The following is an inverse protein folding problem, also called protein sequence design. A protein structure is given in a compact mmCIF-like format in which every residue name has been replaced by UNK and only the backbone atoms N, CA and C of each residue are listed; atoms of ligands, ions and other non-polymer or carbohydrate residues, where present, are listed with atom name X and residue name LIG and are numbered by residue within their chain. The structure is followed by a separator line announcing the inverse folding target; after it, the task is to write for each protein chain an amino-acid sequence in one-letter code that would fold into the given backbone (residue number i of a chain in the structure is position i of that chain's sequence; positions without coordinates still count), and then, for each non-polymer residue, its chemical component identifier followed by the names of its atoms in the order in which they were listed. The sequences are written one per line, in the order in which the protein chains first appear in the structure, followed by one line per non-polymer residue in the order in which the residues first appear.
data_IF_335486850149
#
_entry.id   IF_335486850149
#
_cell.length_a   1.000
_cell.length_b   1.000
_cell.length_c   1.000
_cell.angle_alpha   90.00
_cell.angle_beta   90.00
_cell.angle_gamma   90.00
#
_symmetry.space_group_name_H-M   'P 1'
#
loop_
_entity.id
_entity.type
_entity.pdbx_description
1 polymer ?
#
# COMPACT_ATOMS: atom_id res chain seq x y z
N UNK A 1 -14.21 -12.28 -3.42
CA UNK A 1 -15.22 -11.94 -3.38
C UNK A 1 -15.48 -11.39 -4.49
N UNK A 2 -16.80 -11.98 -5.01
CA UNK A 2 -16.69 -10.90 -5.90
C UNK A 2 -18.21 -10.62 -6.60
N UNK A 3 -19.47 -10.91 -5.48
CA UNK A 3 -20.48 -10.10 -5.91
C UNK A 3 -21.10 -9.54 -4.55
N UNK A 4 -21.86 -8.63 -3.97
CA UNK A 4 -22.19 -7.71 -2.91
C UNK A 4 -22.50 -8.80 -1.82
N UNK A 5 -23.52 -9.85 -1.73
CA UNK A 5 -23.79 -10.61 -0.50
C UNK A 5 -22.76 -11.01 -0.34
N UNK A 6 -21.31 -11.33 -0.94
CA UNK A 6 -20.35 -12.28 -0.01
C UNK A 6 -19.58 -10.55 0.40
N UNK A 7 -19.44 -10.01 0.64
CA UNK A 7 -19.02 -8.83 1.42
C UNK A 7 -19.33 -9.12 3.24
N UNK A 8 -17.87 -8.79 4.10
CA UNK A 8 -18.13 -9.01 5.20
C UNK A 8 -19.22 -8.02 5.64
N UNK A 9 -20.41 -8.67 6.72
CA UNK A 9 -21.34 -8.08 7.77
C UNK A 9 -20.81 -7.63 9.02
N UNK A 10 -21.32 -6.48 9.38
CA UNK A 10 -21.50 -6.46 10.79
C UNK A 10 -21.65 -7.28 11.81
N UNK A 11 -23.16 -8.30 11.67
CA UNK A 11 -23.16 -9.32 12.25
C UNK A 11 -22.31 -10.70 12.53
N UNK A 12 -21.46 -10.56 11.57
CA UNK A 12 -20.22 -11.84 11.65
C UNK A 12 -19.81 -12.00 12.71
N UNK A 13 -19.45 -12.99 13.03
CA UNK A 13 -19.15 -13.49 14.37
C UNK A 13 -17.55 -12.75 14.28
N UNK A 14 -16.82 -12.77 13.91
CA UNK A 14 -15.41 -12.53 13.25
C UNK A 14 -15.33 -11.99 11.84
N UNK A 15 -14.63 -11.07 11.40
CA UNK A 15 -13.79 -10.71 10.33
C UNK A 15 -12.62 -11.25 10.07
N UNK A 16 -12.23 -11.81 10.61
CA UNK A 16 -10.46 -12.93 10.27
C UNK A 16 -11.12 -13.89 10.00
N UNK A 17 -9.65 -14.39 9.24
CA UNK A 17 -9.63 -15.51 8.32
C UNK A 17 -8.82 -15.85 7.39
N UNK A 18 -8.88 -16.30 6.50
CA UNK A 18 -7.60 -16.61 5.06
C UNK A 18 -8.28 -15.72 4.16
N UNK A 19 -7.32 -15.15 3.23
CA UNK A 19 -7.91 -14.32 1.58
C UNK A 19 -8.73 -14.51 1.27
N UNK A 20 -9.79 -13.88 0.69
CA UNK A 20 -11.13 -14.24 0.20
C UNK A 20 -12.32 -14.14 0.89
N UNK A 21 -11.99 -14.37 2.17
CA UNK A 21 -13.21 -14.59 3.75
C UNK A 21 -12.89 -13.36 4.51
N UNK A 22 -11.76 -12.74 5.07
CA UNK A 22 -11.29 -11.84 5.59
C UNK A 22 -11.54 -10.24 5.17
N UNK A 23 -11.45 -9.44 6.37
CA UNK A 23 -11.88 -7.86 5.66
C UNK A 23 -13.26 -7.67 6.99
N UNK A 24 -12.63 -6.17 6.80
CA UNK A 24 -13.55 -5.12 8.02
C UNK A 24 -14.69 -5.08 7.08
N UNK A 25 -15.75 -5.01 7.37
CA UNK A 25 -17.42 -4.89 6.33
C UNK A 25 -16.93 -3.33 6.27
N UNK A 26 -17.62 -3.05 4.89
CA UNK A 26 -17.60 -1.50 4.99
C UNK A 26 -18.54 -0.60 5.43
N UNK A 27 -19.29 -0.83 5.80
CA UNK A 27 -20.19 -0.08 7.14
C UNK A 27 -19.06 0.53 8.26
N UNK A 28 -17.74 -0.54 9.01
CA UNK A 28 -17.27 -0.16 9.88
C UNK A 28 -16.04 0.87 8.90
N UNK A 29 -15.79 0.37 8.22
CA UNK A 29 -14.75 1.51 7.61
C UNK A 29 -14.97 2.85 7.22
N UNK A 30 -16.24 3.21 7.02
CA UNK A 30 -17.09 4.21 6.74
C UNK A 30 -17.45 5.12 7.90
N UNK A 31 -17.70 4.25 9.30
CA UNK A 31 -17.64 4.86 10.11
C UNK A 31 -16.62 5.23 10.80
N UNK A 32 -15.49 4.70 10.87
CA UNK A 32 -14.04 5.01 11.20
C UNK A 32 -13.90 5.81 10.62
N UNK A 33 -13.84 6.55 9.34
CA UNK A 33 -13.26 7.41 8.47
C UNK A 33 -14.09 8.40 9.08
N UNK A 34 -15.50 8.84 9.23
CA UNK A 34 -16.59 9.60 9.83
C UNK A 34 -16.23 9.88 10.94
N UNK A 35 -15.78 8.83 12.11
CA UNK A 35 -15.95 9.66 13.68
C UNK A 35 -14.04 10.50 13.44
N UNK A 36 -13.50 9.87 12.99
CA UNK A 36 -11.78 10.37 12.74
C UNK A 36 -11.81 11.77 11.88
N UNK A 37 -12.50 12.14 11.22
CA UNK A 37 -12.84 13.28 10.16
C UNK A 37 -12.02 12.78 9.15
N UNK A 38 -11.22 12.03 8.53
CA UNK A 38 -10.55 11.42 8.01
C UNK A 38 -10.88 10.66 6.40
N UNK A 39 -10.35 11.17 5.44
CA UNK A 39 -10.43 10.77 4.17
C UNK A 39 -9.87 8.87 3.88
N UNK A 40 -10.57 8.05 3.46
CA UNK A 40 -10.69 7.00 3.32
C UNK A 40 -10.42 6.71 1.94
N UNK A 41 -9.57 5.05 2.20
CA UNK A 41 -9.48 4.70 0.95
C UNK A 41 -9.62 3.45 0.79
N UNK A 42 -10.52 3.04 -0.06
CA UNK A 42 -11.32 1.78 -0.35
C UNK A 42 -10.27 1.15 -1.28
N UNK A 43 -9.65 -0.36 -1.33
CA UNK A 43 -9.27 -1.04 -2.64
C UNK A 43 -10.42 -2.04 -2.44
N UNK A 44 -10.60 -2.24 -3.87
CA UNK A 44 -11.48 -2.93 -4.35
C UNK A 44 -11.35 -4.73 -4.58
N UNK A 45 -12.31 -5.96 -3.97
CA UNK A 45 -11.65 -7.14 -4.40
C UNK A 45 -11.66 -6.75 -5.69
N UNK A 46 -10.24 -8.16 -5.99
CA UNK A 46 -10.04 -8.38 -7.69
C UNK A 46 -11.43 -8.75 -8.56
N UNK A 47 -12.03 -9.59 -8.05
CA UNK A 47 -13.26 -10.31 -8.86
C UNK A 47 -14.26 -9.68 -8.55
N UNK A 48 -14.59 -8.35 -8.29
CA UNK A 48 -15.80 -7.65 -7.75
C UNK A 48 -16.42 -7.29 -9.45
N UNK A 49 -17.39 -8.00 -9.26
CA UNK A 49 -18.38 -7.34 -10.61
C UNK A 49 -18.81 -6.04 -10.31
N UNK A 50 -19.83 -5.75 -11.50
CA UNK A 50 -20.19 -3.81 -11.66
C UNK A 50 -21.01 -3.81 -10.60
N UNK A 51 -21.73 -5.18 -10.35
CA UNK A 51 -23.16 -4.66 -9.15
C UNK A 51 -22.58 -4.51 -7.90
N UNK A 52 -21.66 -5.43 -7.65
CA UNK A 52 -20.54 -4.73 -6.67
C UNK A 52 -20.19 -3.86 -6.35
N UNK A 53 -19.20 -3.47 -7.26
CA UNK A 53 -18.74 -2.05 -7.59
C UNK A 53 -19.90 -0.86 -7.07
N UNK A 54 -20.61 -1.06 -8.12
CA UNK A 54 -21.61 0.02 -7.87
C UNK A 54 -22.80 0.39 -6.38
N UNK A 55 -23.02 -1.05 -5.97
CA UNK A 55 -23.01 -1.06 -4.48
C UNK A 55 -21.91 -0.71 -3.38
N UNK A 56 -21.21 -1.24 -3.65
CA UNK A 56 -20.02 -0.48 -2.68
C UNK A 56 -20.28 1.30 -3.07
N UNK A 57 -19.55 1.80 -4.08
CA UNK A 57 -20.03 3.08 -3.92
C UNK A 57 -21.15 3.47 -3.82
N UNK A 58 -22.13 3.04 -4.11
CA UNK A 58 -24.00 4.07 -3.98
C UNK A 58 -23.62 3.93 -2.28
N UNK A 59 -23.14 3.22 -1.18
CA UNK A 59 -23.41 2.97 0.11
C UNK A 59 -22.21 4.07 0.63
N UNK A 60 -21.01 4.06 -0.01
CA UNK A 60 -20.03 5.11 0.38
C UNK A 60 -20.38 6.54 0.19
N UNK A 61 -20.94 6.95 -1.07
CA UNK A 61 -21.80 7.94 -1.37
C UNK A 61 -22.76 8.15 -0.20
N UNK A 62 -23.52 7.59 0.06
CA UNK A 62 -24.92 8.31 1.14
C UNK A 62 -24.15 8.24 2.51
N UNK A 63 -23.34 7.33 2.87
CA UNK A 63 -22.85 6.92 4.21
C UNK A 63 -21.39 7.77 4.97
N UNK A 64 -20.67 8.20 3.76
CA UNK A 64 -19.49 8.87 3.89
C UNK A 64 -19.61 10.57 4.11
N UNK A 65 -19.12 11.32 5.05
CA UNK A 65 -19.15 12.20 5.53
C UNK A 65 -19.11 13.35 3.93
N UNK A 66 -20.26 14.20 3.42
CA UNK A 66 -19.73 15.10 2.34
C UNK A 66 -18.64 15.79 1.90
N UNK A 67 -17.72 15.89 3.27
CA UNK A 67 -16.17 16.97 3.23
C UNK A 67 -15.89 15.87 3.13
N UNK A 68 -15.00 14.83 3.12
CA UNK A 68 -14.51 13.63 2.88
C UNK A 68 -14.90 12.94 1.91
N UNK A 69 -13.14 12.86 1.27
CA UNK A 69 -12.83 12.40 -0.52
C UNK A 69 -12.90 10.01 -0.27
N UNK A 70 -13.24 10.12 -1.19
CA UNK A 70 -13.03 8.38 -1.27
C UNK A 70 -11.93 8.15 -2.21
N UNK A 71 -10.64 7.68 -1.98
CA UNK A 71 -9.86 7.49 -2.98
C UNK A 71 -9.97 5.66 -3.39
N UNK A 72 -10.34 5.76 -4.32
CA UNK A 72 -10.69 4.44 -5.05
C UNK A 72 -9.49 3.28 -5.62
N UNK A 73 -9.49 2.54 -5.63
CA UNK A 73 -7.99 1.58 -6.13
C UNK A 73 -8.74 0.18 -5.80
N UNK A 74 -8.72 -0.47 -7.63
CA UNK A 74 -9.54 -1.23 -8.24
C UNK A 74 -7.91 -2.65 -7.40
N UNK A 75 -8.26 -3.51 -6.67
CA UNK A 75 -7.14 -4.53 -6.28
C UNK A 75 -6.19 -4.11 -5.30
N UNK A 76 -5.06 -4.76 -5.02
CA UNK A 76 -3.73 -4.35 -4.36
C UNK A 76 -2.80 -4.87 -5.08
N UNK A 77 -1.05 -4.58 -5.20
CA UNK A 77 -0.61 -5.12 -6.49
C UNK A 77 -0.31 -6.40 -6.88
N UNK A 78 -1.31 -5.67 -8.60
CA UNK A 78 -1.69 -6.47 -9.97
C UNK A 78 -0.23 -6.68 -10.24
N UNK A 79 0.76 -6.91 -9.83
CA UNK A 79 1.91 -7.36 -10.40
C UNK A 79 2.37 -8.17 -9.54
N UNK A 80 2.66 -8.38 -7.91
CA UNK A 80 3.45 -9.34 -7.54
C UNK A 80 2.90 -10.55 -7.46
N UNK A 81 3.41 -11.49 -7.69
CA UNK A 81 2.91 -13.01 -8.07
C UNK A 81 2.79 -13.86 -6.82
N UNK A 82 3.07 -13.31 -5.76
CA UNK A 82 3.02 -13.84 -4.06
C UNK A 82 1.50 -13.50 -3.91
N UNK A 83 0.81 -12.86 -4.81
CA UNK A 83 -0.72 -12.52 -3.71
C UNK A 83 -1.40 -12.96 -5.27
N UNK A 84 -2.59 -13.66 -4.82
CA UNK A 84 -3.84 -14.15 -5.76
C UNK A 84 -4.44 -13.16 -6.87
N UNK A 85 -4.70 -11.97 -6.45
CA UNK A 85 -4.84 -10.89 -8.03
C UNK A 85 -4.01 -10.56 -9.10
N UNK A 86 -2.39 -10.76 -8.79
CA UNK A 86 -1.81 -10.89 -9.86
C UNK A 86 -1.73 -11.62 -10.68
N UNK A 87 -2.16 -12.96 -10.38
CA UNK A 87 -2.68 -14.31 -11.23
C UNK A 87 -3.72 -14.18 -11.67
N UNK A 88 -4.86 -13.36 -10.93
CA UNK A 88 -6.29 -13.17 -11.43
C UNK A 88 -6.22 -11.92 -12.77
N UNK A 89 -5.38 -11.28 -12.63
CA UNK A 89 -5.40 -9.97 -13.88
C UNK A 89 -4.49 -10.50 -14.58
N UNK A 90 -3.88 -11.22 -14.50
CA UNK A 90 -2.84 -11.95 -15.67
C UNK A 90 -4.03 -12.95 -16.65
N UNK A 91 -4.41 -13.59 -16.05
CA UNK A 91 -5.27 -14.94 -16.26
C UNK A 91 -6.65 -13.97 -17.18
N UNK A 92 -7.45 -13.16 -16.91
CA UNK A 92 -8.46 -12.20 -17.74
C UNK A 92 -7.55 -11.48 -18.57
N UNK A 93 -6.47 -10.37 -18.58
CA UNK A 93 -5.94 -10.65 -20.05
C UNK A 93 -4.93 -11.08 -20.47
N UNK A 94 -4.77 -12.28 -20.56
CA UNK A 94 -4.66 -13.52 -21.61
C UNK A 94 -6.14 -13.62 -22.20
N UNK A 95 -7.29 -14.02 -21.33
CA UNK A 95 -8.61 -14.18 -21.83
C UNK A 95 -9.20 -13.37 -22.36
N UNK A 96 -9.02 -11.81 -22.43
CA UNK A 96 -9.34 -10.90 -23.26
C UNK A 96 -8.17 -10.59 -24.61
N UNK A 97 -7.41 -11.42 -24.73
CA UNK A 97 -5.84 -10.97 -25.53
C UNK A 97 -5.75 -9.66 -25.40
N UNK A 98 -5.79 -9.06 -24.31
CA UNK A 98 -4.57 -7.95 -24.70
C UNK A 98 -3.74 -7.81 -24.30
N UNK A 99 -2.50 -8.70 -24.19
CA UNK A 99 -1.32 -9.00 -24.90
C UNK A 99 -1.09 -10.50 -25.34
N UNK A 100 0.06 -10.65 -26.01
CA UNK A 100 0.74 -12.02 -25.66
C UNK A 100 1.72 -12.12 -24.43
N UNK A 101 2.25 -11.37 -24.06
CA UNK A 101 2.63 -11.73 -22.85
C UNK A 101 2.33 -11.78 -21.65
N UNK A 102 2.10 -12.44 -20.67
CA UNK A 102 1.61 -12.78 -19.94
C UNK A 102 1.28 -11.94 -18.40
N UNK A 103 2.87 -10.96 -18.27
CA UNK A 103 2.74 -10.20 -17.47
C UNK A 103 2.00 -8.84 -17.82
N UNK A 104 2.48 -8.54 -19.18
CA UNK A 104 2.16 -7.25 -19.76
C UNK A 104 0.18 -7.15 -19.96
N UNK A 105 -0.38 -8.55 -20.49
CA UNK A 105 -1.90 -8.96 -20.57
C UNK A 105 -2.19 -8.37 -19.13
N UNK A 106 -2.09 -8.87 -17.75
CA UNK A 106 -2.27 -8.67 -16.46
C UNK A 106 -2.12 -7.28 -16.04
N UNK A 107 -0.83 -6.30 -16.62
CA UNK A 107 -1.07 -4.96 -16.12
C UNK A 107 -1.92 -3.94 -17.18
N UNK A 108 -1.95 -4.83 -18.29
CA UNK A 108 -3.22 -4.28 -19.19
C UNK A 108 -4.31 -4.11 -18.71
N UNK A 109 -5.01 -5.31 -18.14
CA UNK A 109 -6.32 -5.61 -17.58
C UNK A 109 -6.48 -5.17 -16.25
N UNK A 110 -5.33 -4.88 -15.78
CA UNK A 110 -5.20 -4.29 -14.22
C UNK A 110 -5.61 -2.70 -14.47
N UNK A 111 -5.40 -2.09 -15.87
CA UNK A 111 -5.23 -0.49 -15.93
C UNK A 111 -7.33 -0.77 -16.51
N UNK A 112 -7.32 -1.29 -17.53
CA UNK A 112 -8.52 -1.47 -17.91
C UNK A 112 -9.88 -1.76 -16.99
N UNK A 113 -9.33 -2.26 -15.91
CA UNK A 113 -10.79 -2.72 -14.74
C UNK A 113 -10.55 -1.68 -13.83
N UNK A 114 -9.57 -1.01 -13.79
CA UNK A 114 -9.55 0.37 -12.37
C UNK A 114 -10.75 1.62 -13.21
N UNK A 115 -9.84 1.41 -14.88
CA UNK A 115 -10.75 2.47 -15.17
C UNK A 115 -12.31 2.69 -15.39
N UNK A 116 -12.45 1.15 -15.87
CA UNK A 116 -14.38 0.77 -15.44
C UNK A 116 -14.42 1.10 -13.82
N UNK A 117 -13.99 0.45 -12.72
CA UNK A 117 -14.29 1.34 -11.64
C UNK A 117 -14.18 2.10 -11.17
N UNK A 118 -13.65 2.95 -11.67
CA UNK A 118 -13.53 4.52 -11.38
C UNK A 118 -14.76 5.52 -12.45
N UNK A 119 -15.52 4.94 -13.93
CA UNK A 119 -16.51 4.82 -14.19
C UNK A 119 -17.82 4.97 -13.45
N UNK A 120 -17.34 3.38 -13.24
CA UNK A 120 -18.56 3.28 -12.05
C UNK A 120 -19.14 4.43 -10.74
N UNK A 121 -17.74 4.39 -9.69
CA UNK A 121 -17.90 5.41 -8.66
C UNK A 121 -18.29 6.96 -9.17
N UNK A 122 -17.87 7.33 -10.46
CA UNK A 122 -18.03 8.98 -11.23
C UNK A 122 -19.79 9.04 -11.26
N UNK A 123 -20.59 7.85 -11.97
CA UNK A 123 -21.60 7.81 -12.24
C UNK A 123 -22.62 7.47 -11.16
N UNK A 124 -21.76 6.83 -10.09
CA UNK A 124 -22.79 6.76 -8.61
C UNK A 124 -22.58 8.25 -7.51
N UNK A 125 -21.64 8.87 -7.95
CA UNK A 125 -21.36 10.15 -7.21
C UNK A 125 -21.72 11.15 -7.59
N UNK A 126 -22.42 11.33 -9.48
CA UNK A 126 -22.98 12.47 -10.29
C UNK A 126 -21.80 13.13 -10.28
N UNK A 127 -20.13 13.24 -9.78
CA UNK A 127 -19.14 14.02 -10.04
C UNK A 127 -18.37 13.36 -9.31
N UNK A 128 -16.95 14.11 -9.71
CA UNK A 128 -15.38 13.25 -9.28
C UNK A 128 -14.75 14.04 -8.01
N UNK A 129 -15.75 15.43 -7.82
CA UNK A 129 -15.01 16.48 -6.51
C UNK A 129 -14.79 15.51 -5.40
N UNK A 130 -15.30 14.74 -5.10
CA UNK A 130 -14.83 13.79 -3.62
C UNK A 130 -14.63 12.38 -3.84
N UNK A 131 -14.01 12.11 -5.12
CA UNK A 131 -13.27 11.36 -5.64
C UNK A 131 -11.82 11.48 -5.20
N UNK A 132 -10.64 10.35 -5.32
CA UNK A 132 -9.64 9.97 -6.26
C UNK A 132 -9.36 8.80 -6.44
N UNK A 133 -9.24 8.90 -7.70
CA UNK A 133 -9.12 7.29 -8.79
C UNK A 133 -7.38 7.49 -8.46
N UNK A 134 -6.76 6.21 -7.85
CA UNK A 134 -6.14 5.84 -7.72
C UNK A 134 -5.57 4.07 -8.68
N UNK A 135 -4.40 4.45 -9.41
CA UNK A 135 -3.89 3.49 -9.74
C UNK A 135 -2.03 3.64 -8.79
N UNK A 136 -1.78 2.15 -8.25
CA UNK A 136 -0.64 1.68 -7.87
C UNK A 136 0.43 0.98 -8.66
N UNK A 137 1.63 1.29 -8.49
CA UNK A 137 2.60 0.53 -8.97
C UNK A 137 3.82 0.19 -8.16
N UNK A 138 4.76 -0.13 -8.54
CA UNK A 138 6.50 -0.84 -7.43
C UNK A 138 7.16 0.12 -7.35
N UNK A 139 7.60 1.18 -6.71
CA UNK A 139 8.56 1.51 -6.33
C UNK A 139 9.89 1.74 -7.60
N UNK A 140 10.44 0.07 -6.89
CA UNK A 140 11.68 -0.16 -7.89
C UNK A 140 10.95 -0.12 -9.36
N UNK A 141 9.95 0.09 -9.73
CA UNK A 141 9.99 -0.68 -11.13
C UNK A 141 9.40 0.90 -11.96
N UNK A 142 10.03 1.71 -12.02
CA UNK A 142 9.53 2.56 -13.20
C UNK A 142 9.24 2.25 -14.64
N UNK A 143 9.74 1.29 -15.35
CA UNK A 143 9.02 0.64 -16.37
C UNK A 143 7.42 0.16 -16.17
N UNK A 144 7.41 -0.55 -14.88
CA UNK A 144 6.18 -1.07 -14.73
C UNK A 144 5.03 0.09 -14.67
N UNK A 145 5.64 1.12 -14.01
CA UNK A 145 4.72 2.53 -13.74
C UNK A 145 4.50 3.16 -15.09
N UNK A 146 4.95 3.57 -16.26
CA UNK A 146 5.05 4.05 -17.36
C UNK A 146 4.32 2.97 -18.20
N UNK A 147 4.27 1.66 -18.28
CA UNK A 147 3.39 1.17 -18.92
C UNK A 147 1.75 1.08 -18.35
N UNK A 148 1.82 0.89 -16.82
CA UNK A 148 0.10 1.50 -16.19
C UNK A 148 0.35 3.02 -16.40
N UNK A 149 0.43 3.91 -16.71
CA UNK A 149 0.06 4.98 -16.95
C UNK A 149 -0.33 5.45 -18.59
N UNK A 150 0.56 4.51 -19.40
CA UNK A 150 0.20 5.08 -20.54
C UNK A 150 -0.91 4.28 -20.98
N UNK A 151 -0.75 3.36 -20.66
CA UNK A 151 -1.92 2.32 -21.48
C UNK A 151 -3.66 2.94 -21.51
N UNK A 152 -4.03 2.71 -22.31
CA UNK A 152 -5.82 3.78 -22.71
C UNK A 152 -5.46 5.09 -21.82
N UNK A 153 -4.50 5.63 -22.37
CA UNK A 153 -4.46 7.19 -21.26
C UNK A 153 -4.76 7.13 -20.26
N UNK A 154 -4.54 6.22 -19.23
CA UNK A 154 -4.73 5.71 -17.95
C UNK A 154 -4.32 7.61 -16.93
N UNK A 155 -3.21 8.03 -17.57
CA UNK A 155 -2.93 9.25 -16.66
C UNK A 155 -3.88 10.10 -16.80
N UNK A 156 -5.16 10.44 -17.66
CA UNK A 156 -6.04 11.14 -18.13
C UNK A 156 -6.60 11.27 -16.96
N UNK A 157 -7.25 9.92 -16.62
CA UNK A 157 -8.03 9.45 -15.97
C UNK A 157 -8.26 9.44 -14.68
N UNK A 158 -6.86 9.17 -13.78
CA UNK A 158 -6.81 9.45 -12.14
C UNK A 158 -6.09 10.35 -11.86
N UNK A 159 -6.35 10.58 -10.64
CA UNK A 159 -5.77 11.84 -9.97
C UNK A 159 -4.70 11.45 -9.30
N UNK A 160 -4.27 10.23 -8.76
CA UNK A 160 -3.15 9.53 -8.07
C UNK A 160 -2.20 8.30 -8.50
N UNK A 161 -0.61 8.53 -8.71
CA UNK A 161 -0.41 7.21 -8.73
C UNK A 161 0.38 7.00 -7.32
N UNK A 162 -0.16 5.74 -6.78
CA UNK A 162 0.49 5.21 -5.65
C UNK A 162 1.51 4.01 -5.52
N UNK A 163 2.86 4.28 -4.83
CA UNK A 163 3.87 3.52 -4.89
C UNK A 163 4.01 2.73 -2.93
N UNK A 164 4.54 1.89 -2.67
CA UNK A 164 4.91 1.32 -1.76
C UNK A 164 6.68 1.14 -1.61
N UNK A 165 7.14 2.08 -1.10
CA UNK A 165 8.57 2.80 -0.83
C UNK A 165 8.90 2.22 0.78
N UNK A 166 9.71 1.54 0.53
CA UNK A 166 10.17 0.76 2.07
C UNK A 166 12.00 0.33 1.61
N UNK A 167 12.44 0.99 3.09
CA UNK A 167 13.85 0.35 3.58
C UNK A 167 13.81 -0.21 4.17
N UNK A 168 15.35 -1.37 3.50
CA UNK A 168 15.11 -2.53 4.20
C UNK A 168 16.64 -2.99 4.42
N UNK A 169 17.32 -3.73 4.88
CA UNK A 169 18.46 -4.83 4.66
C UNK A 169 18.20 -5.56 3.51
N UNK A 170 18.83 -5.39 2.38
CA UNK A 170 18.76 -6.26 0.88
C UNK A 170 18.96 -8.01 1.34
N UNK A 171 18.32 -9.10 0.78
CA UNK A 171 18.86 -10.33 1.13
C UNK A 171 19.93 -10.44 0.83
N UNK A 172 21.03 -9.99 -0.27
CA UNK A 172 22.27 -10.51 -0.51
C UNK A 172 23.10 -9.75 0.53
N UNK A 173 22.97 -9.10 1.65
CA UNK A 173 23.47 -8.67 2.55
C UNK A 173 22.74 -8.87 4.40
N UNK A 174 21.92 -9.90 4.11
CA UNK A 174 21.51 -10.33 4.89
C UNK A 174 22.56 -10.95 6.43
N UNK A 175 23.42 -11.71 5.91
CA UNK A 175 24.59 -12.61 6.74
C UNK A 175 25.09 -11.67 7.20
N UNK A 176 25.39 -10.28 6.52
CA UNK A 176 26.23 -9.30 7.58
C UNK A 176 26.05 -8.69 8.63
N UNK A 177 24.66 -9.17 8.91
CA UNK A 177 23.68 -8.72 10.19
C UNK A 177 24.34 -9.51 11.68
N UNK A 178 25.27 -9.39 12.35
CA UNK A 178 25.44 -9.67 13.32
C UNK A 178 24.74 -9.41 14.90
N UNK A 179 24.63 -8.00 15.11
CA UNK A 179 24.26 -7.33 15.51
C UNK A 179 23.31 -6.60 15.31
N UNK A 180 21.98 -5.49 16.44
CA UNK A 180 21.63 -4.75 16.07
C UNK A 180 21.99 -3.64 15.17
N UNK A 181 22.98 -3.30 16.05
CA UNK A 181 23.57 -2.04 14.91
C UNK A 181 23.78 -2.42 13.55
N UNK A 182 24.05 -3.58 13.40
CA UNK A 182 24.48 -3.43 11.84
C UNK A 182 23.25 -3.45 10.95
N UNK A 183 22.47 -3.97 11.58
CA UNK A 183 21.37 -3.42 10.69
C UNK A 183 20.45 -2.08 10.48
N UNK A 184 21.25 -1.19 11.27
CA UNK A 184 21.32 0.72 10.91
C UNK A 184 22.22 1.00 10.16
N UNK A 185 23.74 0.14 10.37
CA UNK A 185 24.63 0.47 9.67
C UNK A 185 24.48 0.40 7.95
N UNK A 186 23.93 -1.04 7.62
CA UNK A 186 23.15 -1.31 6.86
C UNK A 186 22.15 -0.59 5.78
N UNK A 187 21.54 -0.24 6.69
CA UNK A 187 20.21 0.91 6.38
C UNK A 187 20.93 2.70 5.71
N UNK A 188 22.11 2.64 6.14
CA UNK A 188 22.81 3.80 5.47
C UNK A 188 23.93 3.29 4.69
N UNK A 189 24.32 2.35 4.11
CA UNK A 189 25.24 1.49 3.63
C UNK A 189 24.73 1.62 2.40
N UNK A 190 25.72 2.79 0.74
CA UNK A 190 24.96 2.92 -0.31
C UNK A 190 25.09 1.61 -1.23
N UNK A 191 25.78 0.51 -0.69
CA UNK A 191 26.19 -0.60 -1.45
C UNK A 191 24.46 -1.80 -0.97
N UNK A 192 23.74 -1.42 0.01
CA UNK A 192 22.61 -1.85 0.15
C UNK A 192 21.33 -1.61 -0.81
N UNK A 193 20.84 -2.00 -1.94
CA UNK A 193 19.73 -1.40 -2.63
C UNK A 193 18.91 -0.58 -2.34
N UNK A 194 18.20 -0.73 -0.84
CA UNK A 194 17.06 -0.53 0.23
C UNK A 194 17.77 0.13 1.04
N UNK A 195 18.97 1.19 1.23
CA UNK A 195 18.95 1.83 2.11
C UNK A 195 18.22 2.87 1.56
N UNK A 196 17.93 3.90 2.89
CA UNK A 196 17.40 5.18 2.70
C UNK A 196 17.17 5.89 1.97
N UNK A 197 18.71 6.02 1.45
CA UNK A 197 19.07 7.20 0.39
C UNK A 197 18.49 6.72 -1.37
N UNK A 198 19.11 5.25 -0.95
CA UNK A 198 18.89 4.44 -2.08
C UNK A 198 16.85 4.51 -2.25
N UNK A 199 16.48 4.58 -1.74
CA UNK A 199 14.83 4.25 -1.56
C UNK A 199 14.69 5.52 -2.18
N UNK A 200 14.93 6.73 -1.68
CA UNK A 200 14.76 7.92 -1.79
C UNK A 200 14.93 8.40 -3.30
N UNK A 201 16.24 7.79 -3.61
CA UNK A 201 16.09 7.92 -5.20
C UNK A 201 15.27 7.45 -6.01
N UNK A 202 14.77 6.14 -5.93
CA UNK A 202 14.13 5.56 -6.08
C UNK A 202 13.06 6.46 -6.04
N UNK A 203 12.34 6.87 -4.99
CA UNK A 203 11.35 7.82 -4.86
C UNK A 203 10.87 8.97 -6.00
N UNK A 204 12.17 9.81 -5.90
CA UNK A 204 12.71 10.86 -6.92
C UNK A 204 12.07 10.77 -7.90
N UNK A 205 12.68 9.05 -8.97
CA UNK A 205 12.51 9.05 -10.00
C UNK A 205 11.03 8.64 -10.44
N UNK A 206 9.96 8.27 -9.36
CA UNK A 206 8.56 7.98 -9.74
C UNK A 206 8.00 8.97 -9.46
N UNK A 207 8.32 10.14 -8.85
CA UNK A 207 8.03 11.24 -8.59
C UNK A 207 8.33 12.57 -9.79
N UNK A 208 9.27 12.47 -10.74
CA UNK A 208 10.24 12.53 -11.99
C UNK A 208 8.86 11.95 -12.93
N UNK A 209 8.40 10.41 -12.99
CA UNK A 209 7.55 10.49 -13.61
C UNK A 209 6.80 10.60 -13.88
N UNK A 210 5.05 10.73 -12.34
CA UNK A 210 4.51 11.09 -11.79
C UNK A 210 4.03 12.48 -12.44
N UNK A 211 4.93 13.12 -12.22
CA UNK A 211 4.91 14.67 -12.93
C UNK A 211 5.00 14.54 -14.63
N UNK A 212 5.91 13.82 -15.12
CA UNK A 212 5.38 14.05 -16.72
C UNK A 212 3.93 13.33 -17.09
N UNK A 213 3.46 12.89 -16.19
CA UNK A 213 1.87 12.64 -16.60
C UNK A 213 0.80 13.19 -16.19
N UNK A 214 1.39 14.17 -15.42
CA UNK A 214 0.59 15.08 -14.92
C UNK A 214 -0.22 14.71 -13.54
N UNK A 215 -0.15 13.45 -12.58
CA UNK A 215 -0.78 12.72 -11.51
C UNK A 215 0.08 13.07 -10.49
N UNK A 216 -0.58 13.06 -9.50
CA UNK A 216 0.02 13.12 -7.88
C UNK A 216 0.54 11.96 -7.89
N UNK A 217 1.90 11.72 -7.05
CA UNK A 217 2.43 10.58 -6.55
C UNK A 217 2.11 10.49 -5.21
N UNK A 218 1.71 9.27 -4.91
CA UNK A 218 1.28 9.08 -2.93
C UNK A 218 1.88 7.73 -2.83
N UNK A 219 2.00 7.37 -1.22
CA UNK A 219 2.49 6.05 -1.01
C UNK A 219 1.49 5.36 -0.53
N UNK A 220 0.75 4.01 -1.23
CA UNK A 220 -0.30 3.37 -0.13
C UNK A 220 -0.26 2.79 0.63
N UNK A 221 1.04 2.28 0.92
CA UNK A 221 1.98 1.58 1.98
C UNK A 221 3.61 2.29 2.09
N UNK A 222 4.11 2.04 3.44
CA UNK A 222 5.86 2.10 3.28
C UNK A 222 5.96 2.13 4.94
N UNK A 223 7.71 2.28 4.88
CA UNK A 223 8.08 2.22 5.89
C UNK A 223 9.86 1.48 5.98
N UNK A 224 9.37 0.95 6.62
CA UNK A 224 11.17 -0.65 7.26
C UNK A 224 9.82 -1.39 7.14
N UNK A 225 10.93 -2.78 6.10
CA UNK A 225 10.80 -3.84 5.87
C UNK A 225 11.79 -4.86 6.29
N UNK A 226 11.72 -5.12 7.56
CA UNK A 226 12.67 -5.69 8.19
C UNK A 226 12.06 -7.20 8.02
N UNK A 227 12.63 -7.79 7.39
CA UNK A 227 12.36 -9.46 7.07
C UNK A 227 13.22 -10.29 7.23
N UNK A 228 13.62 -11.11 7.55
CA UNK A 228 14.43 -12.48 7.28
C UNK A 228 14.24 -13.39 6.37
N UNK A 229 14.95 -13.31 5.24
CA UNK A 229 14.43 -14.33 4.35
C UNK A 229 14.73 -15.86 4.69
N UNK A 230 15.41 -16.36 5.70
CA UNK A 230 15.30 -17.58 5.85
C UNK A 230 14.06 -17.94 7.02
N UNK A 231 13.30 -17.10 7.74
CA UNK A 231 12.14 -17.44 8.42
C UNK A 231 11.11 -17.13 7.57
N UNK A 232 10.71 -19.03 7.48
CA UNK A 232 9.56 -19.64 6.92
C UNK A 232 7.91 -19.93 7.47
N UNK A 233 7.88 -19.90 8.29
CA UNK A 233 7.00 -19.98 9.54
C UNK A 233 6.64 -19.43 10.74
N UNK A 234 5.35 -19.31 11.03
CA UNK A 234 5.14 -18.58 12.43
C UNK A 234 5.99 -19.50 13.72
N UNK A 235 6.38 -20.48 13.52
CA UNK A 235 6.90 -20.98 14.60
C UNK A 235 8.48 -20.76 14.89
N UNK A 236 9.06 -20.38 13.92
CA UNK A 236 10.64 -19.50 13.54
C UNK A 236 10.52 -18.67 14.44
N UNK A 237 11.35 -18.44 15.44
CA UNK A 237 11.44 -16.71 15.97
C UNK A 237 12.39 -16.17 14.65
N UNK A 238 11.78 -14.96 14.61
CA UNK A 238 11.76 -13.98 13.53
C UNK A 238 13.60 -13.23 13.87
N UNK A 239 14.34 -12.80 13.57
CA UNK A 239 15.64 -12.52 13.29
C UNK A 239 15.88 -11.37 14.43
N UNK A 240 16.50 -11.84 15.94
CA UNK A 240 16.30 -11.32 17.07
C UNK A 240 17.28 -9.84 16.71
N UNK A 241 17.92 -9.91 16.05
CA UNK A 241 18.36 -8.23 15.63
C UNK A 241 17.22 -7.56 14.77
N UNK A 242 16.82 -8.00 14.15
CA UNK A 242 15.84 -7.09 13.34
C UNK A 242 14.26 -6.47 14.54
N UNK A 243 14.31 -7.61 15.02
CA UNK A 243 12.92 -7.10 16.16
C UNK A 243 14.05 -6.22 17.28
N UNK A 244 15.17 -6.33 17.51
CA UNK A 244 16.07 -5.24 18.27
C UNK A 244 15.74 -4.65 17.27
N UNK A 245 16.34 -3.76 16.33
CA UNK A 245 16.03 -2.79 15.66
C UNK A 245 15.36 -1.77 15.10
N UNK A 246 13.84 -2.93 15.33
CA UNK A 246 12.47 -2.19 15.33
C UNK A 246 12.24 -1.66 16.79
N UNK A 247 13.17 -2.20 17.60
CA UNK A 247 12.74 -1.26 19.19
C UNK A 247 13.94 -0.46 19.89
N UNK A 248 14.79 -0.24 18.81
CA UNK A 248 15.96 0.60 19.46
C UNK A 248 15.91 2.43 18.64
N UNK A 249 15.82 2.78 19.45
CA UNK A 249 15.92 4.29 19.54
C UNK A 249 16.45 4.83 18.38
N UNK A 250 17.32 4.75 17.74
CA UNK A 250 17.90 4.98 16.18
C UNK A 250 16.92 4.51 15.21
N UNK A 251 16.09 3.48 15.50
CA UNK A 251 14.77 3.54 14.60
C UNK A 251 13.58 4.32 14.15
N UNK A 252 13.81 5.54 15.53
CA UNK A 252 12.94 6.56 14.82
C UNK A 252 13.88 7.72 14.28
N UNK A 253 14.96 8.28 14.60
CA UNK A 253 15.81 9.27 13.58
C UNK A 253 15.80 8.42 12.04
N UNK A 254 15.69 6.80 11.91
CA UNK A 254 15.38 6.52 10.60
C UNK A 254 14.14 6.76 9.53
N UNK A 255 13.81 6.49 10.40
CA UNK A 255 11.67 7.42 10.20
C UNK A 255 11.75 8.65 9.45
N UNK A 256 12.44 9.38 10.23
CA UNK A 256 12.34 10.88 10.44
C UNK A 256 12.91 11.49 8.75
N UNK A 257 14.23 10.40 8.76
CA UNK A 257 14.85 10.86 7.69
C UNK A 257 14.22 10.16 6.41
N UNK A 258 13.73 9.23 6.74
CA UNK A 258 13.05 8.86 4.97
C UNK A 258 11.72 9.29 5.41
N UNK A 259 10.99 9.98 6.02
CA UNK A 259 10.08 10.83 5.73
C UNK A 259 9.67 12.65 4.97
N UNK A 260 11.14 12.90 6.33
CA UNK A 260 11.40 14.07 5.52
C UNK A 260 12.25 13.93 3.96
N UNK A 261 12.68 13.15 3.41
CA UNK A 261 13.24 13.13 2.17
C UNK A 261 12.06 12.93 1.20
N UNK A 262 10.77 11.83 1.75
CA UNK A 262 9.64 11.95 0.97
C UNK A 262 9.18 13.02 0.94
N UNK A 263 8.57 14.09 2.32
CA UNK A 263 8.12 14.60 2.14
C UNK A 263 8.62 16.25 0.93
N UNK A 264 10.05 16.05 0.87
CA UNK A 264 10.66 16.79 0.02
C UNK A 264 10.74 16.62 -1.59
N UNK A 265 10.50 14.88 -1.95
CA UNK A 265 10.80 14.74 -2.74
C UNK A 265 9.17 15.03 -3.80
N UNK A 266 8.08 14.83 -2.67
CA UNK A 266 6.64 14.62 -3.03
C UNK A 266 5.95 16.21 -2.71
N UNK A 267 6.52 16.82 -2.20
CA UNK A 267 5.75 18.37 -1.88
C UNK A 267 4.76 17.94 -0.74
N UNK A 268 5.31 17.45 0.40
CA UNK A 268 4.42 16.63 1.43
C UNK A 268 3.09 15.67 0.91
N UNK A 269 3.47 15.10 0.08
CA UNK A 269 2.07 14.09 -0.62
C UNK A 269 2.08 12.96 0.36
N UNK A 270 0.48 12.32 0.07
CA UNK A 270 -0.03 11.54 1.43
C UNK A 270 0.75 10.64 1.54
N UNK A 271 1.25 9.73 2.43
CA UNK A 271 2.19 8.79 3.10
C UNK A 271 1.52 7.69 3.87
N UNK A 272 1.08 6.69 3.41
CA UNK A 272 0.13 5.27 4.36
C UNK A 272 1.29 4.62 5.02
N UNK A 273 1.58 5.10 6.29
CA UNK A 273 2.49 4.29 7.30
C UNK A 273 2.21 2.94 7.64
N UNK A 274 2.89 2.12 6.83
CA UNK A 274 2.59 0.00 6.71
C UNK A 274 2.88 0.15 8.54
N UNK A 275 2.53 -0.37 9.89
CA UNK A 275 0.91 -0.47 9.56
C UNK A 275 0.08 -0.26 10.96
N UNK A 276 -0.69 -0.40 11.38
CA UNK A 276 -0.86 -0.38 12.51
C UNK A 276 -0.98 -1.77 13.61
N UNK A 277 -0.72 -1.34 14.86
CA UNK A 277 -0.22 -2.14 16.15
C UNK A 277 -0.11 -3.29 15.52
N UNK A 278 0.64 -3.91 15.43
CA UNK A 278 0.64 -5.70 15.01
C UNK A 278 2.17 -6.07 15.71
N UNK A 279 2.18 -7.20 16.32
CA UNK A 279 3.20 -7.77 17.03
C UNK A 279 4.07 -8.34 15.92
N UNK A 280 5.71 -8.36 16.42
CA UNK A 280 6.50 -9.53 14.93
C UNK A 280 6.06 -10.55 15.26
N UNK A 281 6.26 -11.10 13.55
CA UNK A 281 6.07 -12.39 13.18
C UNK A 281 7.46 -13.19 12.62
N UNK A 282 7.04 -14.13 12.19
CA UNK A 282 8.36 -14.37 11.02
C UNK A 282 8.38 -13.69 9.64
N UNK A 283 7.55 -13.23 9.15
CA UNK A 283 7.34 -12.14 7.92
C UNK A 283 7.52 -10.44 8.55
N UNK A 284 8.34 -10.62 9.40
CA UNK A 284 8.95 -9.24 9.79
C UNK A 284 7.91 -8.16 11.01
N UNK A 285 8.30 -7.48 11.52
CA UNK A 285 8.22 -5.81 12.43
C UNK A 285 7.45 -5.06 12.04
N UNK A 286 6.26 -5.07 11.53
CA UNK A 286 5.51 -4.45 10.50
C UNK A 286 4.71 -2.83 11.29
N UNK A 287 4.65 -3.20 12.54
CA UNK A 287 3.48 -2.56 13.21
C UNK A 287 4.12 -1.41 13.57
N UNK A 288 3.77 -0.10 13.41
CA UNK A 288 4.20 0.87 14.00
C UNK A 288 4.05 0.97 15.48
N UNK A 289 3.34 -0.15 16.13
CA UNK A 289 3.29 -0.52 17.76
C UNK A 289 3.13 -2.31 17.41
N UNK A 290 4.06 -2.77 18.26
CA UNK A 290 4.03 -4.15 18.79
C UNK A 290 1.95 -4.71 19.27
N UNK A 291 1.45 -3.65 20.10
CA UNK A 291 0.12 -3.36 20.55
C UNK A 291 -0.48 -2.27 20.52
N UNK A 292 -1.90 -2.48 21.12
CA UNK A 292 -2.27 -0.96 21.15
C UNK A 292 -1.93 0.03 22.10
N UNK A 293 -1.78 -0.64 23.45
CA UNK A 293 -1.67 -0.21 24.78
C UNK A 293 0.05 -0.47 25.04
N UNK A 294 0.75 -0.65 23.73
CA UNK A 294 2.14 0.33 23.93
C UNK A 294 2.69 1.52 23.76
N UNK A 295 3.05 1.92 25.26
CA UNK A 295 3.71 2.98 25.66
C UNK A 295 4.12 3.67 24.04
N UNK A 296 4.26 5.25 24.14
CA UNK A 296 4.78 5.79 22.85
C UNK A 296 6.24 5.82 22.65
N UNK A 297 7.23 5.77 24.56
CA UNK A 297 8.29 5.50 24.74
C UNK A 297 8.99 4.63 24.49
N UNK A 298 8.47 3.74 24.07
CA UNK A 298 8.90 2.29 23.62
C UNK A 298 8.62 2.07 22.26
N UNK A 299 7.49 3.17 21.60
CA UNK A 299 7.48 2.60 20.24
C UNK A 299 8.24 3.71 19.51
N UNK A 300 9.72 4.15 18.74
CA UNK A 300 10.11 4.94 17.65
C UNK A 300 9.16 4.97 16.82
N UNK A 301 8.62 4.00 16.06
CA UNK A 301 7.91 4.08 14.97
C UNK A 301 7.10 5.31 14.88
N UNK A 302 6.30 4.42 15.75
CA UNK A 302 5.20 6.05 16.33
C UNK A 302 5.71 7.31 16.50
N UNK A 303 6.61 7.29 17.60
CA UNK A 303 6.84 8.70 17.84
C UNK A 303 7.52 9.79 16.62
N UNK A 304 8.25 8.89 15.43
CA UNK A 304 8.54 9.40 14.00
C UNK A 304 7.26 9.91 13.90
N UNK A 305 6.26 9.33 13.37
CA UNK A 305 4.95 9.30 12.61
C UNK A 305 4.52 10.57 14.06
N UNK A 306 3.99 10.52 15.15
CA UNK A 306 4.22 11.41 15.84
C UNK A 306 4.74 12.98 15.18
N UNK A 307 6.03 13.10 15.29
CA UNK A 307 6.66 14.41 15.13
C UNK A 307 6.19 14.58 13.43
N UNK A 308 6.50 13.88 12.27
CA UNK A 308 5.85 14.47 11.58
C UNK A 308 4.25 14.76 11.27
N UNK A 309 3.22 14.51 11.77
CA UNK A 309 2.13 15.06 12.24
C UNK A 309 1.35 16.44 13.04
N UNK A 310 2.60 16.99 13.40
CA UNK A 310 2.92 18.36 13.77
C UNK A 310 3.24 19.11 12.68
#
# INVERSE_FOLDING_TARGET
MSTWEQLPRVSQATWAGKEGVRGAPLEVMVALANRLNADAWFTLPHAADDNLVRQYADYVRQHLRPHLKAYVEYTNEAWNPAFTQAHYTKQMGLQQKLDTDPPQAGHKFYVKRSLEVFRIWEQVFGNANRLVRVLSGWSANPRLSTILLEYNNAAEHIDAFAIAPYFYVHERQQAEVRSTEDVFKLLKDDRNAYAIQNVLTMVQKQADLAKQYGVKLIAYEGGQHLVDRKSRSIREFPNPQYVGANRAQPMEAMYIEFLEGWQKITGNSLFVAFSAPRTYQAYGSWGVKEHINQAAEAAPKYRALLQMLR
#
